data_IF_530446821158
#
_entry.id   IF_530446821158
#
_cell.length_a   1.000
_cell.length_b   1.000
_cell.length_c   1.000
_cell.angle_alpha   90.00
_cell.angle_beta   90.00
_cell.angle_gamma   90.00
#
_symmetry.space_group_name_H-M   'P 1'
#
loop_
_entity.id
_entity.type
_entity.pdbx_description
1 polymer ?
#
# COMPACT_ATOMS: atom_id res chain seq x y z
N UNK A 1 30.52 19.29 -2.25
CA UNK A 1 28.80 19.86 -1.58
C UNK A 1 28.23 18.86 -2.42
N UNK A 2 27.57 17.64 -1.78
CA UNK A 2 26.65 17.01 -2.80
C UNK A 2 25.45 16.87 -2.81
N UNK A 3 25.40 17.34 -3.98
CA UNK A 3 23.56 17.63 -4.27
C UNK A 3 22.83 16.89 -3.76
N UNK A 4 22.41 16.68 -3.12
CA UNK A 4 21.04 15.82 -1.68
C UNK A 4 20.17 15.63 -2.46
N UNK A 5 19.68 15.20 -3.51
CA UNK A 5 18.36 15.12 -4.26
C UNK A 5 16.99 15.13 -2.92
N UNK A 6 16.68 15.45 -3.02
CA UNK A 6 15.21 15.06 -2.17
C UNK A 6 13.94 15.30 -2.32
N UNK A 7 13.38 14.67 -2.04
CA UNK A 7 11.70 14.02 -2.58
C UNK A 7 10.80 15.02 -1.96
N UNK A 8 10.00 15.13 -2.64
CA UNK A 8 8.47 15.87 -2.15
C UNK A 8 7.54 14.60 -2.30
N UNK A 9 6.95 14.00 -1.26
CA UNK A 9 5.75 12.90 -0.94
C UNK A 9 4.45 13.75 -1.29
N UNK A 10 3.52 13.94 -1.86
CA UNK A 10 2.17 14.71 -1.44
C UNK A 10 1.01 13.05 -1.82
N UNK A 11 0.32 13.56 -0.29
CA UNK A 11 -0.57 12.68 -0.43
C UNK A 11 -2.34 13.55 0.36
N UNK A 12 -3.10 12.04 -0.12
CA UNK A 12 -4.33 13.11 0.35
C UNK A 12 -4.69 12.22 1.57
N UNK A 13 -5.30 12.56 2.56
CA UNK A 13 -5.35 11.98 3.81
C UNK A 13 -7.09 12.47 4.49
N UNK A 14 -8.10 11.45 4.79
CA UNK A 14 -9.49 11.88 5.12
C UNK A 14 -9.48 12.18 7.13
N UNK A 15 -10.06 12.95 7.33
CA UNK A 15 -10.00 13.19 8.85
C UNK A 15 -11.04 11.89 9.47
N UNK A 16 -10.18 11.64 10.47
CA UNK A 16 -10.93 10.45 11.75
C UNK A 16 -12.51 10.23 12.07
N UNK A 17 -12.74 11.98 12.35
CA UNK A 17 -13.73 12.42 12.90
C UNK A 17 -14.59 12.89 11.52
N UNK A 18 -13.96 13.54 10.81
CA UNK A 18 -15.26 14.32 9.62
C UNK A 18 -14.99 13.83 8.86
N UNK A 19 -15.89 12.64 8.32
CA UNK A 19 -15.75 12.13 7.26
C UNK A 19 -16.13 12.51 5.38
N UNK A 20 -17.02 13.39 5.89
CA UNK A 20 -17.99 14.32 4.96
C UNK A 20 -16.69 15.35 4.49
N UNK A 21 -15.59 15.45 5.42
CA UNK A 21 -14.79 16.98 4.66
C UNK A 21 -13.84 16.59 4.08
N UNK A 22 -13.64 17.64 3.02
CA UNK A 22 -12.59 17.47 2.19
C UNK A 22 -11.53 16.68 2.81
N UNK A 23 -10.76 16.16 2.06
CA UNK A 23 -9.71 15.29 2.37
C UNK A 23 -8.38 16.08 2.57
N UNK A 24 -7.30 16.06 3.83
CA UNK A 24 -6.18 17.02 3.84
C UNK A 24 -4.94 16.70 3.09
N UNK A 25 -4.36 17.86 2.44
CA UNK A 25 -3.17 17.31 1.58
C UNK A 25 -1.51 17.35 2.98
N UNK A 26 -1.29 16.39 3.52
CA UNK A 26 0.26 16.16 4.00
C UNK A 26 0.91 15.88 3.04
N UNK A 27 2.22 16.63 3.56
CA UNK A 27 3.56 16.57 2.37
C UNK A 27 4.38 16.41 3.29
N UNK A 28 6.04 15.59 2.65
CA UNK A 28 6.82 15.26 3.63
C UNK A 28 7.89 15.48 2.07
N UNK A 29 9.31 16.10 2.91
CA UNK A 29 10.07 16.09 2.22
C UNK A 29 11.23 15.05 2.70
N UNK A 30 11.36 14.28 2.24
CA UNK A 30 12.60 13.07 2.18
C UNK A 30 14.03 12.92 1.50
N UNK A 31 15.17 12.58 2.39
CA UNK A 31 16.49 12.67 1.40
C UNK A 31 16.15 11.04 0.91
N UNK A 32 16.64 10.51 -0.13
CA UNK A 32 17.22 9.54 -0.60
C UNK A 32 17.42 8.28 0.61
N UNK A 33 18.30 8.67 1.25
CA UNK A 33 18.46 8.03 2.71
C UNK A 33 17.43 7.69 3.67
N UNK A 34 16.55 8.03 3.14
CA UNK A 34 15.32 8.13 4.44
C UNK A 34 15.22 8.79 5.44
N UNK A 35 15.87 10.02 5.55
CA UNK A 35 15.60 11.01 6.43
C UNK A 35 14.66 12.03 5.95
N UNK A 36 14.24 12.12 7.07
CA UNK A 36 12.76 13.76 6.27
C UNK A 36 13.22 14.35 7.07
N UNK A 37 13.32 15.74 6.84
CA UNK A 37 14.10 17.19 6.49
C UNK A 37 12.64 18.14 6.77
N UNK A 38 11.27 17.66 6.03
CA UNK A 38 10.45 18.63 6.75
C UNK A 38 9.19 17.69 6.44
N UNK A 39 7.84 18.11 7.27
CA UNK A 39 6.62 17.74 6.82
C UNK A 39 5.53 18.44 7.17
N UNK A 40 4.46 18.54 6.76
CA UNK A 40 3.17 19.43 7.18
C UNK A 40 2.20 18.91 6.91
N UNK A 41 0.99 19.39 7.44
CA UNK A 41 -0.57 19.03 7.02
C UNK A 41 -1.38 20.43 7.23
N UNK A 42 -2.47 20.22 6.25
CA UNK A 42 -3.07 21.66 6.48
C UNK A 42 -4.19 21.38 7.84
N UNK A 43 -4.45 20.22 8.85
CA UNK A 43 -5.10 20.08 10.28
C UNK A 43 -5.02 21.15 10.59
N UNK A 44 -5.62 21.40 12.06
CA UNK A 44 -5.49 22.17 13.05
C UNK A 44 -4.12 21.74 13.82
N UNK A 45 -3.95 20.77 14.12
CA UNK A 45 -2.86 20.29 14.82
C UNK A 45 -1.37 19.86 13.97
N UNK A 46 -1.42 19.91 12.36
CA UNK A 46 -0.44 20.13 11.39
C UNK A 46 0.47 20.92 11.49
N UNK A 47 0.16 22.78 12.28
CA UNK A 47 0.78 23.33 12.74
C UNK A 47 1.88 23.11 13.67
N UNK A 48 1.71 22.20 14.26
CA UNK A 48 3.05 21.14 15.11
C UNK A 48 3.78 20.22 14.52
N UNK A 49 3.21 20.20 13.03
CA UNK A 49 4.10 19.22 11.90
C UNK A 49 3.93 17.37 12.40
N UNK A 50 3.37 17.59 13.77
CA UNK A 50 3.30 15.86 14.51
C UNK A 50 2.02 15.46 14.44
N UNK A 51 1.49 15.85 13.77
CA UNK A 51 -0.21 15.46 13.43
C UNK A 51 -0.36 13.59 12.96
N UNK A 52 -1.36 13.09 13.23
CA UNK A 52 -1.67 11.89 13.01
C UNK A 52 -2.04 11.33 11.36
N UNK A 53 -2.02 12.41 10.73
CA UNK A 53 -2.22 12.39 9.37
C UNK A 53 -0.82 12.27 8.85
N UNK A 54 0.22 13.09 8.98
CA UNK A 54 2.02 13.18 8.70
C UNK A 54 2.06 11.80 9.16
N UNK A 55 1.89 10.98 10.24
CA UNK A 55 2.24 9.86 10.58
C UNK A 55 1.64 9.01 9.57
N UNK A 56 0.45 8.81 9.26
CA UNK A 56 -0.21 8.18 8.45
C UNK A 56 0.61 8.34 7.00
N UNK A 57 0.63 8.93 6.25
CA UNK A 57 1.83 9.13 5.47
C UNK A 57 3.03 8.72 5.68
N UNK A 58 3.87 9.08 6.89
CA UNK A 58 4.96 8.05 7.29
C UNK A 58 5.16 6.40 7.06
N UNK A 59 4.25 6.12 8.03
CA UNK A 59 3.61 4.61 7.28
C UNK A 59 3.27 4.25 6.36
N UNK A 60 2.63 4.63 5.66
CA UNK A 60 2.68 4.23 3.71
C UNK A 60 3.65 4.41 3.22
N UNK A 61 4.79 4.98 3.48
CA UNK A 61 5.87 4.87 2.67
C UNK A 61 6.74 4.01 3.23
N UNK A 62 7.11 3.97 4.65
CA UNK A 62 7.58 3.08 5.18
C UNK A 62 7.04 1.44 4.91
N UNK A 63 5.22 1.23 5.01
CA UNK A 63 5.11 -0.04 4.04
C UNK A 63 4.93 -0.36 2.92
N UNK A 64 4.91 0.67 2.04
CA UNK A 64 5.32 0.83 0.37
C UNK A 64 6.58 0.25 0.42
N UNK A 65 7.38 0.68 1.01
CA UNK A 65 9.52 0.34 0.78
C UNK A 65 9.79 -0.95 1.28
N UNK A 66 8.91 -1.49 2.56
CA UNK A 66 9.02 -3.13 2.99
C UNK A 66 8.02 -3.81 1.95
N UNK A 67 7.40 -3.55 1.36
CA UNK A 67 6.80 -4.17 0.47
C UNK A 67 7.60 -4.21 -1.01
N UNK A 68 8.43 -3.66 -1.26
CA UNK A 68 9.34 -4.00 -2.63
C UNK A 68 10.64 -4.47 -1.84
N UNK A 69 10.88 -4.03 -0.94
CA UNK A 69 12.40 -4.91 -0.05
C UNK A 69 12.31 -6.03 -0.04
N UNK A 70 11.09 -6.37 0.82
CA UNK A 70 10.99 -7.90 1.37
C UNK A 70 9.29 -8.38 0.92
N UNK A 71 9.80 -9.71 0.38
CA UNK A 71 8.49 -10.56 -0.10
C UNK A 71 7.96 -11.13 1.08
N UNK A 72 6.51 -10.42 1.71
CA UNK A 72 5.95 -11.96 2.08
C UNK A 72 5.43 -12.96 2.10
N UNK A 73 4.86 -14.19 2.97
CA UNK A 73 4.61 -15.57 1.99
C UNK A 73 3.04 -15.25 1.56
N UNK A 74 2.68 -14.17 1.84
CA UNK A 74 1.28 -13.85 1.09
C UNK A 74 1.09 -12.78 -0.76
N UNK A 75 2.44 -12.74 -0.38
CA UNK A 75 3.23 -11.78 -2.01
C UNK A 75 3.84 -13.32 -3.04
N UNK A 76 4.13 -14.08 -2.27
CA UNK A 76 4.58 -15.70 -2.96
C UNK A 76 3.33 -16.87 -3.06
N UNK A 77 3.69 -16.98 -4.59
CA UNK A 77 2.60 -18.43 -4.99
C UNK A 77 2.06 -18.95 -3.65
N UNK A 78 0.86 -19.63 -3.49
CA UNK A 78 0.47 -20.09 -2.31
C UNK A 78 1.13 -21.88 -2.76
N UNK A 79 1.80 -21.99 -1.50
CA UNK A 79 2.34 -23.32 -1.47
C UNK A 79 1.82 -24.40 -0.89
N UNK A 80 0.60 -23.47 -0.28
CA UNK A 80 -0.43 -24.69 -0.03
C UNK A 80 -0.78 -25.85 -1.29
N UNK A 81 -0.16 -26.79 -0.77
CA UNK A 81 -0.34 -27.89 -2.31
C UNK A 81 -1.53 -28.41 -1.38
N UNK A 82 -2.59 -28.63 -2.60
CA UNK A 82 -3.36 -29.72 -1.49
C UNK A 82 -3.17 -31.05 -1.50
N UNK A 83 -3.34 -31.71 -0.21
CA UNK A 83 -2.69 -32.64 -0.18
C UNK A 83 -2.61 -33.90 -0.96
N UNK A 84 -1.51 -34.78 -1.57
CA UNK A 84 -1.57 -35.87 -2.59
C UNK A 84 -3.23 -36.78 -2.47
N UNK A 85 -3.42 -36.77 -1.04
CA UNK A 85 -4.64 -37.27 -0.99
C UNK A 85 -6.15 -37.24 -2.00
N UNK A 86 -6.04 -35.71 -2.00
CA UNK A 86 -7.20 -35.04 -2.93
C UNK A 86 -6.57 -34.53 -4.54
N UNK A 87 -6.92 -35.74 -5.61
CA UNK A 87 -6.63 -35.33 -6.77
C UNK A 87 -7.54 -34.47 -7.59
N UNK A 88 -9.51 -33.93 -6.94
CA UNK A 88 -10.24 -33.75 -7.43
C UNK A 88 -10.69 -33.03 -6.36
N UNK A 89 -10.69 -31.50 -5.84
CA UNK A 89 -11.43 -30.69 -5.38
C UNK A 89 -12.03 -30.31 -6.52
N UNK A 90 -13.24 -30.50 -6.52
CA UNK A 90 -15.00 -29.95 -7.51
C UNK A 90 -15.19 -28.72 -6.36
N UNK A 91 -14.13 -27.81 -6.91
CA UNK A 91 -14.73 -26.52 -6.00
C UNK A 91 -15.86 -26.04 -6.66
N UNK A 92 -17.05 -25.99 -5.52
CA UNK A 92 -18.47 -26.02 -6.18
C UNK A 92 -19.03 -25.01 -6.90
N UNK A 93 -19.04 -25.00 -8.44
CA UNK A 93 -19.25 -23.69 -9.38
C UNK A 93 -20.26 -23.20 -8.62
N UNK A 94 -20.02 -22.33 -8.19
CA UNK A 94 -20.56 -21.19 -7.98
C UNK A 94 -21.02 -19.79 -9.02
N UNK A 95 -21.33 -21.13 -10.08
CA UNK A 95 -22.03 -19.69 -11.16
C UNK A 95 -21.15 -18.52 -12.01
N UNK A 96 -20.12 -18.51 -11.23
CA UNK A 96 -18.66 -16.79 -11.36
C UNK A 96 -17.51 -17.30 -12.59
N UNK A 97 -17.94 -16.64 -13.27
CA UNK A 97 -16.67 -16.93 -14.44
C UNK A 97 -15.20 -15.93 -13.79
N UNK A 98 -14.53 -17.21 -12.57
CA UNK A 98 -13.31 -16.85 -12.58
C UNK A 98 -12.71 -18.05 -12.76
N UNK A 99 -12.37 -18.01 -14.44
CA UNK A 99 -11.24 -18.56 -14.77
C UNK A 99 -9.54 -18.69 -14.06
N UNK A 100 -9.90 -19.61 -12.88
CA UNK A 100 -8.22 -20.06 -12.51
C UNK A 100 -7.86 -20.78 -12.88
N UNK A 101 -7.74 -21.32 -14.27
CA UNK A 101 -6.73 -22.18 -14.46
C UNK A 101 -5.75 -21.23 -14.45
N UNK A 102 -4.78 -21.71 -13.80
CA UNK A 102 -3.49 -21.53 -13.61
C UNK A 102 -2.70 -21.71 -15.19
N UNK A 103 -2.78 -21.52 -16.20
CA UNK A 103 -2.02 -21.92 -17.55
C UNK A 103 -0.67 -21.25 -17.07
N UNK A 104 0.12 -22.17 -17.35
CA UNK A 104 1.84 -22.05 -16.98
C UNK A 104 2.20 -20.98 -17.61
N UNK A 105 1.84 -19.99 -18.92
CA UNK A 105 1.84 -19.06 -19.66
C UNK A 105 1.44 -17.21 -19.57
N UNK A 106 0.61 -17.29 -18.26
CA UNK A 106 0.60 -16.04 -18.06
C UNK A 106 1.36 -15.17 -17.34
N UNK A 107 2.78 -15.27 -17.29
CA UNK A 107 3.82 -13.64 -16.92
C UNK A 107 3.06 -12.60 -17.73
N UNK A 108 3.03 -11.03 -16.87
CA UNK A 108 2.48 -9.97 -17.98
C UNK A 108 1.15 -9.52 -17.57
N UNK A 109 0.65 -9.72 -16.22
CA UNK A 109 -0.05 -8.57 -16.16
C UNK A 109 -0.09 -8.28 -14.58
N UNK A 110 0.64 -7.51 -14.47
CA UNK A 110 0.82 -6.05 -13.04
C UNK A 110 -0.19 -4.98 -13.96
N UNK A 111 -1.09 -5.59 -13.06
CA UNK A 111 -2.34 -4.45 -13.24
C UNK A 111 -2.51 -4.40 -11.76
N UNK A 112 -1.82 -3.09 -11.20
CA UNK A 112 -2.32 -2.14 -10.18
C UNK A 112 -3.59 -2.02 -10.02
N UNK A 113 -4.20 -2.85 -8.93
CA UNK A 113 -5.53 -2.48 -8.18
C UNK A 113 -5.12 -2.73 -6.56
N UNK A 114 -4.26 -1.35 -6.06
CA UNK A 114 -4.42 -1.46 -5.08
C UNK A 114 -5.73 -0.94 -4.03
N UNK A 115 -6.17 -2.17 -3.23
CA UNK A 115 -7.52 -1.85 -2.60
C UNK A 115 -7.41 -0.64 -2.37
N UNK A 116 -8.40 0.57 -2.62
CA UNK A 116 -8.06 1.76 -1.68
C UNK A 116 -9.53 1.89 -0.61
N UNK A 117 -9.86 0.66 -0.01
CA UNK A 117 -10.59 0.46 1.08
C UNK A 117 -9.59 -0.28 2.40
N UNK A 118 -8.86 0.26 3.15
CA UNK A 118 -8.49 -0.16 4.64
C UNK A 118 -8.95 1.51 4.92
N UNK A 119 -9.85 1.24 5.31
CA UNK A 119 -10.55 2.17 6.95
C UNK A 119 -8.97 2.66 7.63
N UNK A 120 -9.26 3.59 7.79
CA UNK A 120 -9.15 4.50 8.86
C UNK A 120 -10.20 4.56 10.12
#
# INVERSE_FOLDING_TARGET
MTVESNVLVLSKVRHSQMLNAAPLRPWIIANKDGTIEAAHCDCKAGLGETCSHVGALLFYVESAHRLVTQRTVTQEKAYWCIPSAIDKVSLFNSGHPRNFLMSRDHQLQTDLKYCTTCIA
#
